data_IF_486732165660
#
_entry.id   IF_486732165660
#
_cell.length_a   1.000
_cell.length_b   1.000
_cell.length_c   1.000
_cell.angle_alpha   90.00
_cell.angle_beta   90.00
_cell.angle_gamma   90.00
#
_symmetry.space_group_name_H-M   'P 1'
#
loop_
_entity.id
_entity.type
_entity.pdbx_description
1 polymer ?
#
# COMPACT_ATOMS: atom_id res chain seq x y z
N UNK A 1 16.45 40.75 35.31
CA UNK A 1 16.38 39.06 35.74
C UNK A 1 15.78 37.84 36.05
N UNK A 2 15.10 38.60 36.68
CA UNK A 2 13.74 37.38 37.23
C UNK A 2 12.92 36.97 36.19
N UNK A 3 12.42 37.71 35.69
CA UNK A 3 11.42 37.55 34.36
C UNK A 3 11.89 36.49 33.02
N UNK A 4 13.45 37.01 33.29
CA UNK A 4 14.25 36.15 31.66
C UNK A 4 14.08 34.62 32.70
N UNK A 5 14.81 34.51 34.00
CA UNK A 5 15.15 32.74 34.39
C UNK A 5 14.08 32.09 34.06
N UNK A 6 12.46 33.01 34.58
CA UNK A 6 11.37 32.14 34.69
C UNK A 6 10.99 31.78 33.03
N UNK A 7 11.04 32.62 32.11
CA UNK A 7 10.83 32.58 30.30
C UNK A 7 12.21 31.49 30.09
N UNK A 8 13.42 31.52 30.48
CA UNK A 8 14.30 30.21 30.50
C UNK A 8 13.73 28.82 30.72
N UNK A 9 13.18 28.52 32.44
CA UNK A 9 12.44 27.24 32.40
C UNK A 9 11.00 27.26 31.88
N UNK A 10 10.33 28.09 31.26
CA UNK A 10 9.46 27.42 30.02
C UNK A 10 9.70 27.17 28.93
N UNK A 11 10.66 27.61 28.89
CA UNK A 11 11.50 27.19 27.24
C UNK A 11 12.03 25.82 27.48
N UNK A 12 12.79 25.38 28.66
CA UNK A 12 13.55 23.94 28.54
C UNK A 12 11.92 23.22 29.08
N UNK A 13 11.07 23.04 29.76
CA UNK A 13 9.73 22.76 29.23
C UNK A 13 9.42 22.13 28.51
N UNK A 14 9.15 23.54 27.96
CA UNK A 14 8.07 22.99 25.99
C UNK A 14 9.04 21.97 25.34
N UNK A 15 10.38 22.31 25.62
CA UNK A 15 11.50 21.25 24.91
C UNK A 15 11.35 20.03 25.31
N UNK A 16 11.13 19.82 26.52
CA UNK A 16 11.47 18.59 27.08
C UNK A 16 9.63 17.83 26.75
N UNK A 17 8.98 18.34 26.43
CA UNK A 17 7.52 18.06 25.93
C UNK A 17 7.33 17.58 24.53
N UNK A 18 8.52 18.85 23.96
CA UNK A 18 8.51 18.30 22.30
C UNK A 18 9.56 16.97 22.25
N UNK A 19 10.45 16.69 22.68
CA UNK A 19 11.05 15.08 23.18
C UNK A 19 9.95 14.26 23.17
N UNK A 20 9.26 14.19 24.03
CA UNK A 20 8.71 13.23 24.47
C UNK A 20 7.54 12.74 24.06
N UNK A 21 6.68 14.03 23.15
CA UNK A 21 5.68 13.76 21.73
C UNK A 21 6.30 13.51 21.12
N UNK A 22 7.60 13.99 20.29
CA UNK A 22 8.00 13.34 19.14
C UNK A 22 8.74 11.61 19.05
N UNK A 23 8.86 11.46 20.72
CA UNK A 23 9.21 9.97 20.84
C UNK A 23 7.56 9.31 21.09
N UNK A 24 6.36 9.06 21.31
CA UNK A 24 5.49 8.94 21.61
C UNK A 24 4.66 8.65 20.13
N UNK A 25 5.26 9.57 19.11
CA UNK A 25 4.59 10.07 17.66
C UNK A 25 5.45 8.34 16.80
N UNK A 26 6.85 8.60 17.38
CA UNK A 26 7.59 7.22 16.57
C UNK A 26 7.44 6.25 16.86
N UNK A 27 6.82 5.65 18.16
CA UNK A 27 6.71 4.62 19.12
C UNK A 27 5.18 4.35 17.88
N UNK A 28 3.72 5.24 17.64
CA UNK A 28 2.68 4.83 16.89
C UNK A 28 3.32 4.80 15.99
N UNK A 29 4.08 5.62 15.52
CA UNK A 29 3.90 5.32 13.74
C UNK A 29 4.53 3.83 13.20
N UNK A 30 5.61 3.47 14.74
CA UNK A 30 6.35 2.07 14.77
C UNK A 30 5.01 1.09 14.38
N UNK A 31 4.49 1.43 15.44
CA UNK A 31 3.15 0.38 15.97
C UNK A 31 1.96 0.25 14.65
N UNK A 32 1.44 1.56 13.92
CA UNK A 32 1.12 1.59 12.96
C UNK A 32 1.31 1.03 11.69
N UNK A 33 2.87 1.01 11.34
CA UNK A 33 3.61 0.53 10.31
C UNK A 33 3.41 -0.99 10.34
N UNK A 34 3.79 -1.35 11.63
CA UNK A 34 3.35 -3.05 11.92
C UNK A 34 1.95 -3.53 11.75
N UNK A 35 0.81 -2.89 11.99
CA UNK A 35 -0.41 -2.95 11.94
C UNK A 35 -0.50 -3.02 10.51
N UNK A 36 -0.42 -2.12 9.74
CA UNK A 36 -0.93 -2.34 7.97
C UNK A 36 0.02 -3.07 7.05
N UNK A 37 0.90 -4.01 7.86
CA UNK A 37 2.16 -4.68 7.00
C UNK A 37 1.23 -6.32 7.69
N UNK A 38 1.05 -6.43 8.54
CA UNK A 38 -0.05 -7.39 9.09
C UNK A 38 -1.27 -7.15 8.18
N UNK A 39 -2.38 -6.34 8.39
CA UNK A 39 -3.55 -6.86 7.28
C UNK A 39 -3.40 -6.47 5.90
N UNK A 40 -2.57 -5.93 5.67
CA UNK A 40 -1.88 -6.34 3.67
C UNK A 40 -1.45 -8.37 3.72
N UNK A 41 -0.65 -8.39 4.26
CA UNK A 41 -0.67 -10.14 4.43
C UNK A 41 -1.18 -11.22 4.47
N UNK A 42 -2.46 -10.36 5.95
CA UNK A 42 -4.20 -10.78 5.58
C UNK A 42 -4.65 -10.84 4.41
N UNK A 43 -5.16 -9.77 3.86
CA UNK A 43 -5.53 -9.84 3.01
C UNK A 43 -5.09 -10.45 1.38
N UNK A 44 -3.84 -10.47 1.57
CA UNK A 44 -2.82 -11.30 0.43
C UNK A 44 -3.66 -13.07 0.35
N UNK A 45 -3.35 -13.38 2.06
CA UNK A 45 -3.72 -14.49 1.92
C UNK A 45 -4.79 -14.99 1.67
N UNK A 46 -5.99 -14.04 2.49
CA UNK A 46 -7.39 -14.26 2.20
C UNK A 46 -7.95 -14.69 0.13
N UNK A 47 -6.97 -13.71 -0.46
CA UNK A 47 -7.36 -13.66 -1.79
C UNK A 47 -6.59 -15.11 -2.32
N UNK A 48 -5.36 -14.96 -2.22
CA UNK A 48 -4.85 -16.46 -2.55
C UNK A 48 -5.13 -18.12 -2.51
N UNK A 49 -6.18 -17.88 -1.06
CA UNK A 49 -6.93 -18.80 -0.51
C UNK A 49 -8.26 -18.94 -1.52
N UNK A 50 -9.16 -17.75 -1.89
CA UNK A 50 -10.50 -17.86 -2.46
C UNK A 50 -9.92 -17.46 -4.11
N UNK A 51 -8.84 -17.85 -4.42
CA UNK A 51 -8.49 -17.80 -5.96
C UNK A 51 -7.66 -19.15 -6.41
N UNK A 52 -7.23 -19.68 -5.43
CA UNK A 52 -6.26 -20.24 -5.56
C UNK A 52 -4.73 -20.36 -6.36
N UNK A 53 -4.55 -18.83 -6.06
CA UNK A 53 -3.11 -18.22 -6.31
C UNK A 53 -1.79 -18.65 -5.25
N UNK A 54 -0.70 -18.85 -6.07
CA UNK A 54 0.28 -18.43 -5.23
C UNK A 54 0.23 -17.49 -4.02
N UNK A 55 0.33 -17.31 -2.71
CA UNK A 55 0.16 -16.41 -1.98
C UNK A 55 1.97 -15.73 -1.90
N UNK A 56 2.84 -16.47 -2.55
CA UNK A 56 4.63 -16.31 -2.06
C UNK A 56 4.71 -15.07 -3.57
N UNK A 57 3.96 -15.48 -4.87
CA UNK A 57 4.25 -14.66 -5.82
C UNK A 57 3.53 -13.29 -5.12
N UNK A 58 1.81 -13.59 -4.67
CA UNK A 58 1.40 -12.56 -4.62
C UNK A 58 2.11 -11.08 -3.17
N UNK A 59 2.59 -11.54 -2.24
CA UNK A 59 3.68 -11.31 -1.50
C UNK A 59 4.81 -10.44 -2.18
N UNK A 60 5.58 -11.26 -2.86
CA UNK A 60 6.66 -10.95 -3.66
C UNK A 60 6.01 -9.20 -4.56
N UNK A 61 4.94 -9.47 -4.96
CA UNK A 61 4.57 -8.25 -5.71
C UNK A 61 3.78 -7.19 -5.00
N UNK A 62 3.25 -7.44 -3.92
CA UNK A 62 2.40 -6.43 -3.21
C UNK A 62 3.27 -5.96 -2.24
N UNK A 63 3.92 -6.70 -1.46
CA UNK A 63 4.29 -6.01 -0.17
C UNK A 63 5.75 -5.05 -1.00
N UNK A 64 5.49 -4.24 -0.61
CA UNK A 64 6.52 -2.98 -1.07
C UNK A 64 8.00 -3.49 -0.62
N UNK A 65 8.70 -4.77 -1.03
CA UNK A 65 9.43 -5.32 -0.39
C UNK A 65 10.56 -4.84 -1.72
N UNK A 66 11.37 -3.72 -1.73
CA UNK A 66 12.48 -4.20 -2.11
C UNK A 66 13.29 -5.05 -2.09
N UNK A 67 13.46 -6.08 -2.61
CA UNK A 67 13.71 -7.47 -2.65
C UNK A 67 14.19 -7.98 -1.69
N UNK A 68 13.41 -8.65 -0.99
CA UNK A 68 13.33 -9.31 0.38
C UNK A 68 13.62 -10.36 0.02
N UNK A 69 15.47 -10.71 0.01
CA UNK A 69 15.73 -12.09 0.13
C UNK A 69 15.75 -12.58 1.28
N UNK A 70 14.99 -13.89 1.06
CA UNK A 70 14.18 -14.93 1.41
C UNK A 70 13.69 -14.90 2.56
N UNK A 71 12.84 -14.93 3.56
CA UNK A 71 12.57 -15.13 4.35
C UNK A 71 11.91 -16.70 4.46
N UNK A 72 13.59 -17.56 5.32
CA UNK A 72 13.65 -18.81 5.46
C UNK A 72 12.48 -18.21 6.64
N UNK A 73 11.54 -19.38 7.08
CA UNK A 73 10.95 -19.44 7.83
C UNK A 73 11.89 -20.75 9.07
N UNK A 74 12.42 -20.09 10.36
CA UNK A 74 13.47 -21.04 11.19
C UNK A 74 14.19 -20.06 11.36
N UNK A 75 14.39 -18.71 12.81
CA UNK A 75 14.73 -19.75 14.08
C UNK A 75 15.13 -18.08 14.74
N UNK A 76 14.38 -17.69 16.60
CA UNK A 76 14.58 -16.93 17.29
C UNK A 76 15.88 -16.97 17.31
N UNK A 77 16.53 -16.00 18.23
CA UNK A 77 17.97 -15.20 17.73
C UNK A 77 18.12 -14.56 16.62
N UNK A 78 17.74 -13.04 16.72
CA UNK A 78 19.14 -12.00 15.96
C UNK A 78 17.91 -10.37 16.78
N UNK A 79 18.73 -10.31 17.83
CA UNK A 79 18.77 -8.88 18.28
C UNK A 79 19.77 -7.97 17.75
N UNK A 80 19.27 -6.76 17.61
CA UNK A 80 20.28 -5.60 17.45
C UNK A 80 20.58 -5.19 15.83
N UNK A 81 20.31 -4.34 15.53
CA UNK A 81 20.76 -3.35 14.07
C UNK A 81 20.02 -3.30 12.95
N UNK A 82 19.39 -2.22 12.87
CA UNK A 82 19.23 -1.78 11.83
C UNK A 82 18.30 -0.71 11.90
N UNK A 83 18.58 0.43 12.92
CA UNK A 83 18.46 2.02 12.19
C UNK A 83 19.44 2.31 11.59
N UNK A 84 19.70 2.34 10.54
CA UNK A 84 20.60 3.60 9.55
C UNK A 84 19.60 3.60 8.46
N UNK A 85 19.45 5.18 8.48
CA UNK A 85 19.19 5.93 7.16
C UNK A 85 19.17 5.78 5.86
N UNK A 86 17.34 6.30 5.41
CA UNK A 86 17.45 6.37 4.07
C UNK A 86 16.62 7.89 3.99
N UNK A 87 16.97 8.84 4.08
CA UNK A 87 16.98 10.10 3.67
C UNK A 87 17.61 10.35 2.57
N UNK A 88 16.96 10.13 1.20
CA UNK A 88 17.62 11.14 0.27
C UNK A 88 16.54 11.01 -0.73
N UNK A 89 16.52 12.31 -1.67
CA UNK A 89 15.75 12.96 -2.49
C UNK A 89 15.96 12.51 -4.04
N UNK A 90 15.10 12.41 -4.98
CA UNK A 90 15.81 12.30 -6.30
C UNK A 90 14.84 11.01 -7.30
N UNK A 91 13.81 11.74 -7.59
CA UNK A 91 13.85 11.20 -8.97
C UNK A 91 13.84 9.51 -9.69
N UNK A 92 13.21 8.88 -9.49
CA UNK A 92 12.65 7.73 -10.85
C UNK A 92 11.14 7.42 -11.09
N UNK A 93 11.26 7.71 -12.39
CA UNK A 93 10.00 7.15 -13.22
C UNK A 93 9.22 6.76 -12.46
N UNK A 94 8.28 7.14 -11.79
CA UNK A 94 6.82 6.69 -11.63
C UNK A 94 6.00 6.69 -12.98
N UNK A 95 6.48 4.98 -14.23
CA UNK A 95 5.26 5.19 -14.34
C UNK A 95 4.20 4.97 -14.00
N UNK A 96 3.05 5.64 -14.08
CA UNK A 96 1.79 6.04 -13.58
C UNK A 96 1.13 4.33 -14.12
N UNK A 97 1.62 3.67 -13.97
CA UNK A 97 0.82 1.98 -14.18
C UNK A 97 -0.15 1.96 -12.53
N UNK A 98 -0.93 3.00 -12.68
CA UNK A 98 -2.56 3.01 -11.49
C UNK A 98 -2.62 1.76 -11.98
N UNK A 99 -2.77 0.47 -11.78
CA UNK A 99 -3.26 -0.57 -11.64
C UNK A 99 -5.11 -0.38 -11.58
N UNK A 100 -5.93 0.23 -12.42
CA UNK A 100 -7.20 0.37 -12.09
C UNK A 100 -7.95 -1.12 -12.03
N UNK A 101 -8.31 -1.30 -10.84
CA UNK A 101 -9.38 -2.42 -11.03
C UNK A 101 -10.65 -2.19 -11.96
N UNK A 102 -11.07 -3.32 -13.16
CA UNK A 102 -12.28 -3.46 -13.55
C UNK A 102 -13.81 -3.88 -12.99
N UNK A 103 -14.86 -3.35 -13.10
CA UNK A 103 -15.93 -3.89 -12.51
C UNK A 103 -16.60 -5.02 -13.62
N UNK A 104 -17.16 -6.09 -13.22
CA UNK A 104 -17.59 -7.13 -14.15
C UNK A 104 -19.27 -6.94 -14.39
N UNK A 105 -19.45 -7.13 -15.67
CA UNK A 105 -21.23 -7.58 -15.83
C UNK A 105 -21.31 -8.80 -17.07
N UNK A 106 -22.06 -9.54 -16.41
CA UNK A 106 -22.82 -10.33 -17.24
C UNK A 106 -24.02 -10.03 -18.00
N UNK A 107 -23.60 -10.30 -19.63
CA UNK A 107 -24.43 -10.42 -20.36
C UNK A 107 -24.89 -11.54 -21.40
N UNK A 108 -26.33 -12.35 -21.50
CA UNK A 108 -26.01 -13.15 -21.99
C UNK A 108 -25.63 -14.55 -21.81
N UNK A 109 -24.71 -14.55 -20.22
CA UNK A 109 -24.35 -15.54 -19.91
C UNK A 109 -22.96 -15.79 -20.04
N UNK A 110 -21.90 -14.61 -21.14
CA UNK A 110 -20.99 -14.00 -20.88
C UNK A 110 -20.12 -12.66 -20.46
N UNK A 111 -19.12 -13.06 -19.70
CA UNK A 111 -18.67 -12.34 -18.57
C UNK A 111 -17.81 -11.08 -19.26
N UNK A 112 -17.97 -9.88 -18.91
CA UNK A 112 -17.28 -8.68 -19.58
C UNK A 112 -16.60 -7.93 -18.58
N UNK A 113 -15.52 -7.24 -18.91
CA UNK A 113 -14.92 -6.34 -17.96
C UNK A 113 -14.75 -5.12 -18.15
N UNK A 114 -15.14 -4.04 -17.21
CA UNK A 114 -15.13 -2.83 -17.83
C UNK A 114 -14.62 -1.40 -17.23
N UNK A 115 -13.86 -0.45 -17.56
CA UNK A 115 -13.54 0.62 -16.65
C UNK A 115 -15.05 1.38 -16.46
N UNK A 116 -14.88 1.72 -15.04
CA UNK A 116 -16.58 2.26 -14.94
C UNK A 116 -16.55 3.90 -14.80
N UNK A 117 -15.76 4.45 -16.22
CA UNK A 117 -15.64 5.57 -16.45
C UNK A 117 -16.15 6.13 -17.53
N UNK A 118 -16.30 7.32 -17.89
CA UNK A 118 -16.98 7.63 -19.08
C UNK A 118 -16.24 7.37 -20.30
N UNK A 119 -16.89 6.65 -21.49
CA UNK A 119 -16.39 5.92 -22.51
C UNK A 119 -14.90 4.58 -22.12
N UNK A 120 -15.00 4.22 -20.91
CA UNK A 120 -14.16 2.98 -20.26
C UNK A 120 -14.47 1.83 -21.12
N UNK A 121 -13.15 1.15 -21.74
CA UNK A 121 -12.72 0.12 -22.19
C UNK A 121 -13.40 -1.09 -22.13
N UNK A 122 -14.40 -2.14 -22.67
CA UNK A 122 -14.54 -3.11 -22.22
C UNK A 122 -13.91 -4.22 -22.96
N UNK A 123 -13.50 -5.05 -21.76
CA UNK A 123 -12.80 -6.76 -22.05
C UNK A 123 -13.20 -7.93 -22.25
N UNK A 124 -13.11 -8.78 -22.99
CA UNK A 124 -13.72 -10.35 -22.79
C UNK A 124 -12.91 -10.81 -21.92
N UNK A 125 -13.02 -12.26 -21.49
CA UNK A 125 -12.61 -13.21 -20.97
C UNK A 125 -10.95 -13.53 -21.20
N UNK A 126 -10.53 -13.38 -22.33
CA UNK A 126 -9.21 -12.74 -23.45
C UNK A 126 -8.81 -12.05 -22.95
N UNK A 127 -8.61 -10.75 -22.18
CA UNK A 127 -8.52 -9.48 -22.21
C UNK A 127 -8.48 -8.53 -23.70
N UNK A 128 -9.25 -9.19 -24.70
CA UNK A 128 -9.42 -8.35 -25.98
C UNK A 128 -10.53 -7.42 -25.56
N UNK A 129 -10.00 -5.92 -26.30
CA UNK A 129 -11.00 -4.80 -26.10
C UNK A 129 -12.56 -5.70 -27.23
N UNK A 130 -13.29 -5.80 -26.78
CA UNK A 130 -14.51 -6.03 -27.38
C UNK A 130 -15.87 -4.73 -27.41
N UNK A 131 -15.52 -3.59 -26.61
CA UNK A 131 -16.76 -2.54 -26.96
C UNK A 131 -15.85 -1.60 -26.03
N UNK A 132 -17.13 -0.46 -25.44
CA UNK A 132 -16.92 0.74 -24.67
C UNK A 132 -18.21 0.69 -23.87
N UNK A 133 -17.93 1.39 -22.77
CA UNK A 133 -19.15 1.98 -21.56
C UNK A 133 -19.22 3.30 -21.66
N UNK A 134 -20.41 3.41 -22.15
CA UNK A 134 -20.85 4.97 -22.95
C UNK A 134 -22.33 5.38 -22.08
N UNK A 135 -22.63 5.86 -20.96
CA UNK A 135 -24.22 6.70 -20.85
C UNK A 135 -24.84 5.03 -20.22
N UNK A 136 -24.03 4.84 -19.10
CA UNK A 136 -24.31 3.45 -18.53
C UNK A 136 -24.96 2.52 -19.28
N UNK A 137 -24.52 2.11 -20.24
CA UNK A 137 -24.19 1.28 -20.74
C UNK A 137 -23.35 0.00 -21.66
N UNK A 138 -23.01 -0.55 -21.72
CA UNK A 138 -21.87 -1.71 -22.48
C UNK A 138 -22.28 -1.47 -24.00
N UNK A 139 -21.45 -0.72 -24.98
CA UNK A 139 -21.77 -0.76 -26.45
C UNK A 139 -20.13 -1.79 -27.32
N UNK A 140 -20.97 -3.36 -27.55
CA UNK A 140 -19.89 -4.29 -28.08
C UNK A 140 -19.56 -3.74 -29.60
N UNK A 141 -18.90 -4.32 -29.96
CA UNK A 141 -18.20 -3.50 -31.24
C UNK A 141 -18.26 -5.20 -32.24
N UNK A 142 -19.83 -5.50 -32.68
CA UNK A 142 -20.03 -6.27 -33.37
C UNK A 142 -19.55 -5.93 -34.99
#
# INVERSE_FOLDING_TARGET
MKKLKRLKKIIDMIDEYTKEIKSELDKTNKEHKKLMMESTSKLIAEIARGEDLDELMLIEKYSNKSKIKQIGIISKDLSKDLSKDLSNDGSTDLSDTTEELLSCMSLDGTDYFYEDKLNGVVFNNKNEKVGEYKDGQIKLNH
#
